data_IF_528086228839
#
_entry.id   IF_528086228839
#
_cell.length_a   1.000
_cell.length_b   1.000
_cell.length_c   1.000
_cell.angle_alpha   90.00
_cell.angle_beta   90.00
_cell.angle_gamma   90.00
#
_symmetry.space_group_name_H-M   'P 1'
#
loop_
_entity.id
_entity.type
_entity.pdbx_description
1 polymer ?
#
# COMPACT_ATOMS: atom_id res chain seq x y z
N UNK A 1 -27.17 -2.85 -15.81
CA UNK A 1 -26.37 -4.08 -16.48
C UNK A 1 -24.99 -2.90 -16.36
N UNK A 2 -23.72 -3.65 -15.52
CA UNK A 2 -22.83 -2.85 -14.80
C UNK A 2 -21.78 -1.94 -15.49
N UNK A 3 -22.53 -0.60 -15.14
CA UNK A 3 -21.69 0.55 -15.49
C UNK A 3 -20.39 0.50 -14.49
N UNK A 4 -20.07 -0.36 -13.79
CA UNK A 4 -18.84 -1.04 -12.94
C UNK A 4 -18.22 -1.71 -13.62
N UNK A 5 -18.45 -2.71 -14.33
CA UNK A 5 -17.62 -3.24 -15.08
C UNK A 5 -17.04 -2.87 -16.49
N UNK A 6 -17.76 -2.08 -16.70
CA UNK A 6 -16.58 -1.05 -17.86
C UNK A 6 -15.87 -0.56 -17.51
N UNK A 7 -15.80 0.33 -16.44
CA UNK A 7 -14.81 1.11 -15.21
C UNK A 7 -13.27 0.62 -15.10
N UNK A 8 -13.86 -1.38 -15.02
CA UNK A 8 -12.78 -2.17 -14.52
C UNK A 8 -12.63 -1.58 -12.93
N UNK A 9 -13.66 -1.54 -12.48
CA UNK A 9 -13.40 -1.31 -10.59
C UNK A 9 -13.74 -2.28 -9.63
N UNK A 10 -12.80 -2.97 -9.75
CA UNK A 10 -12.54 -4.12 -9.12
C UNK A 10 -12.58 -4.20 -7.12
N UNK A 11 -12.91 -5.59 -6.67
CA UNK A 11 -13.05 -5.35 -5.42
C UNK A 11 -11.69 -4.80 -4.40
N UNK A 12 -10.97 -4.91 -5.17
CA UNK A 12 -9.64 -3.94 -4.38
C UNK A 12 -9.83 -2.66 -4.41
N UNK A 13 -9.98 -2.06 -5.78
CA UNK A 13 -10.53 -0.49 -5.89
C UNK A 13 -11.47 -0.17 -4.65
N UNK A 14 -12.87 -0.95 -4.78
CA UNK A 14 -13.96 -0.63 -3.94
C UNK A 14 -13.13 -0.66 -2.38
N UNK A 15 -12.67 -1.35 -1.70
CA UNK A 15 -11.79 -1.52 -0.44
C UNK A 15 -10.86 -0.43 -0.35
N UNK A 16 -10.01 0.05 -1.29
CA UNK A 16 -9.15 1.12 -1.34
C UNK A 16 -10.14 2.75 -0.80
N UNK A 17 -11.06 2.72 -1.54
CA UNK A 17 -12.59 3.76 -1.73
C UNK A 17 -13.25 3.57 -0.40
N UNK A 18 -13.67 2.41 0.56
CA UNK A 18 -13.92 1.92 1.42
C UNK A 18 -12.89 2.85 2.63
N UNK A 19 -12.23 2.11 2.83
CA UNK A 19 -11.05 2.25 3.66
C UNK A 19 -10.57 3.68 3.48
N UNK A 20 -10.45 4.40 2.25
CA UNK A 20 -10.21 6.06 2.34
C UNK A 20 -11.29 6.96 2.86
N UNK A 21 -12.69 6.64 2.90
CA UNK A 21 -13.87 7.25 3.52
C UNK A 21 -13.92 7.10 4.90
N UNK A 22 -13.57 5.45 5.22
CA UNK A 22 -13.87 5.33 6.48
C UNK A 22 -12.61 6.32 6.93
N UNK A 23 -11.50 6.50 7.01
CA UNK A 23 -10.43 7.32 7.32
C UNK A 23 -11.45 8.79 7.35
N UNK A 24 -11.74 9.81 6.13
CA UNK A 24 -12.27 11.09 6.19
C UNK A 24 -13.24 10.69 7.33
N UNK A 25 -14.32 10.31 7.39
CA UNK A 25 -15.37 10.49 7.98
C UNK A 25 -15.52 9.97 9.40
N UNK A 26 -14.44 9.31 9.75
CA UNK A 26 -14.61 8.53 11.15
C UNK A 26 -12.77 9.06 11.81
N UNK A 27 -12.51 10.30 12.00
CA UNK A 27 -10.97 10.49 12.00
C UNK A 27 -10.31 9.92 13.22
N UNK A 28 -9.87 8.91 13.09
CA UNK A 28 -9.02 8.63 14.69
C UNK A 28 -8.57 9.76 15.82
N UNK A 29 -8.99 10.38 16.74
CA UNK A 29 -8.03 11.34 17.43
C UNK A 29 -7.61 11.19 18.81
N UNK A 30 -6.83 12.06 19.47
CA UNK A 30 -6.15 11.49 20.93
C UNK A 30 -5.39 10.31 20.66
N UNK A 31 -5.59 9.60 21.93
CA UNK A 31 -4.82 8.25 21.88
C UNK A 31 -5.34 7.42 21.16
N UNK A 32 -6.26 6.90 20.75
CA UNK A 32 -6.69 6.48 19.30
C UNK A 32 -5.77 7.04 17.96
N UNK A 33 -5.84 8.12 17.70
CA UNK A 33 -4.94 8.35 17.02
C UNK A 33 -3.83 8.37 16.82
N UNK A 34 -2.85 7.96 18.17
CA UNK A 34 -1.51 7.40 18.59
C UNK A 34 -1.15 5.73 18.16
N UNK A 35 -1.95 5.40 18.42
CA UNK A 35 -2.42 3.63 18.52
C UNK A 35 -2.08 3.10 17.02
N UNK A 36 -3.08 3.88 16.15
CA UNK A 36 -2.96 3.95 14.51
C UNK A 36 -1.76 4.09 13.85
N UNK A 37 -1.40 5.48 14.56
CA UNK A 37 -0.33 5.98 13.81
C UNK A 37 1.01 4.70 14.26
N UNK A 38 1.38 4.44 15.47
CA UNK A 38 2.04 3.16 15.87
C UNK A 38 2.00 1.77 14.60
N UNK A 39 0.02 1.86 15.06
CA UNK A 39 0.17 0.79 14.51
C UNK A 39 0.67 0.32 12.90
N UNK A 40 0.39 1.68 12.12
CA UNK A 40 1.26 2.01 10.66
C UNK A 40 2.51 1.92 10.35
N UNK A 41 3.04 2.37 11.20
CA UNK A 41 4.40 1.90 11.25
C UNK A 41 5.06 1.37 11.25
N UNK A 42 4.37 -0.10 12.55
CA UNK A 42 4.55 -1.09 12.62
C UNK A 42 4.28 -2.32 11.53
N UNK A 43 2.96 -2.48 11.01
CA UNK A 43 2.50 -2.47 9.50
C UNK A 43 3.68 -2.33 8.46
N UNK A 44 4.20 -0.67 8.17
CA UNK A 44 5.23 -0.51 7.31
C UNK A 44 6.72 -1.66 7.58
N UNK A 45 6.57 -1.57 8.46
CA UNK A 45 8.39 -2.11 9.11
C UNK A 45 7.95 -3.99 8.71
N UNK A 46 7.13 -4.26 8.81
CA UNK A 46 6.75 -5.70 8.40
C UNK A 46 6.73 -6.00 6.94
N UNK A 47 5.76 -4.78 6.52
CA UNK A 47 5.52 -5.13 4.79
C UNK A 47 7.45 -5.20 4.07
N UNK A 48 7.77 -4.06 4.86
CA UNK A 48 9.62 -3.63 3.67
C UNK A 48 9.90 -4.90 4.56
N UNK A 49 9.98 -5.52 5.58
CA UNK A 49 10.30 -6.79 6.23
C UNK A 49 10.42 -7.96 5.55
N UNK A 50 9.17 -8.05 5.52
CA UNK A 50 8.48 -9.68 4.28
C UNK A 50 9.08 -9.51 3.30
N UNK A 51 8.88 -8.06 2.17
CA UNK A 51 9.93 -7.73 0.90
C UNK A 51 11.07 -7.51 1.07
N UNK A 52 11.76 -7.39 1.78
CA UNK A 52 13.30 -7.19 1.75
C UNK A 52 13.82 -8.86 1.71
N UNK A 53 13.42 -9.45 3.09
CA UNK A 53 13.54 -10.87 2.62
C UNK A 53 13.07 -11.41 1.83
N UNK A 54 12.37 -11.53 0.93
CA UNK A 54 12.17 -11.82 -0.38
C UNK A 54 13.01 -11.47 -1.22
N UNK A 55 13.63 -10.50 -1.12
CA UNK A 55 14.44 -9.71 -2.54
C UNK A 55 15.66 -10.23 -2.23
N UNK A 56 16.28 -10.73 -3.06
CA UNK A 56 17.96 -11.07 -3.50
C UNK A 56 18.87 -9.74 -3.37
N UNK A 57 19.36 -9.47 -2.76
CA UNK A 57 20.31 -8.29 -2.81
C UNK A 57 21.07 -8.57 -4.70
N UNK A 58 21.46 -9.24 -5.08
CA UNK A 58 21.29 -9.09 -6.46
C UNK A 58 20.46 -8.37 -8.04
N UNK A 59 18.91 -8.65 -7.44
CA UNK A 59 17.84 -8.02 -7.63
C UNK A 59 17.90 -6.92 -7.96
N UNK A 60 18.22 -6.35 -7.00
CA UNK A 60 18.22 -5.02 -6.42
C UNK A 60 19.70 -4.04 -7.30
N UNK A 61 20.38 -4.58 -7.57
CA UNK A 61 22.05 -4.25 -8.23
C UNK A 61 21.76 -4.43 -9.45
N UNK A 62 20.88 -5.19 -10.14
CA UNK A 62 20.71 -5.43 -11.51
C UNK A 62 19.71 -4.44 -11.67
N UNK A 63 18.63 -4.37 -11.08
CA UNK A 63 17.66 -2.67 -11.10
C UNK A 63 18.38 -1.68 -11.16
N UNK A 64 19.30 -1.37 -10.79
CA UNK A 64 20.20 -0.60 -10.66
C UNK A 64 21.38 -0.32 -12.06
N UNK A 65 21.77 -1.88 -12.29
CA UNK A 65 22.58 -1.74 -13.51
C UNK A 65 21.44 -1.46 -14.62
N UNK A 66 20.52 -1.55 -14.40
CA UNK A 66 19.47 -1.40 -15.77
C UNK A 66 18.14 -0.01 -15.78
N UNK A 67 19.27 0.98 -15.30
CA UNK A 67 18.72 2.16 -15.24
C UNK A 67 18.67 2.89 -16.68
N UNK A 68 19.45 2.10 -18.13
CA UNK A 68 19.21 3.00 -19.19
C UNK A 68 18.15 1.90 -19.87
N UNK A 69 17.29 1.53 -19.38
CA UNK A 69 15.80 0.31 -20.42
C UNK A 69 14.69 1.09 -20.05
N UNK A 70 14.68 2.41 -19.43
CA UNK A 70 13.45 3.53 -19.44
C UNK A 70 13.71 4.02 -20.59
N UNK A 71 13.81 3.52 -21.81
CA UNK A 71 13.15 3.84 -23.04
C UNK A 71 12.17 3.09 -23.71
#
# INVERSE_FOLDING_TARGET
MNLLAKLRVDAFLLGLFAAMAIGVLLPARGDAGQAVETATKVAIAVLFLLYGTRLHPREALEGLKHWRLHT
#
